data_IF_438710757028
#
_entry.id   IF_438710757028
#
_cell.length_a   1.000
_cell.length_b   1.000
_cell.length_c   1.000
_cell.angle_alpha   90.00
_cell.angle_beta   90.00
_cell.angle_gamma   90.00
#
_symmetry.space_group_name_H-M   'P 1'
#
loop_
_entity.id
_entity.type
_entity.pdbx_description
1 polymer ?
#
# COMPACT_ATOMS: atom_id res chain seq x y z
N UNK A 1 17.68 18.57 31.84
CA UNK A 1 16.25 19.38 31.85
C UNK A 1 16.12 19.24 30.03
N UNK A 2 15.29 18.67 30.02
CA UNK A 2 14.99 18.27 28.40
C UNK A 2 13.58 18.64 28.49
N UNK A 3 13.32 20.25 27.66
CA UNK A 3 11.86 20.71 27.57
C UNK A 3 10.93 19.29 26.55
N UNK A 4 9.55 19.99 27.37
CA UNK A 4 8.62 19.30 26.00
C UNK A 4 8.47 20.33 24.70
N UNK A 5 8.17 20.03 23.41
CA UNK A 5 7.57 20.85 22.83
C UNK A 5 8.42 20.86 21.45
N UNK A 6 9.61 19.93 20.96
CA UNK A 6 9.97 20.09 19.71
C UNK A 6 9.03 19.23 18.61
N UNK A 7 8.19 19.45 18.80
CA UNK A 7 7.28 18.96 17.25
C UNK A 7 7.11 20.35 16.32
N UNK A 8 8.54 20.09 15.51
CA UNK A 8 8.90 20.73 14.15
C UNK A 8 7.96 19.77 13.20
N UNK A 9 6.55 19.61 12.98
CA UNK A 9 5.75 19.18 12.54
C UNK A 9 4.78 19.95 11.57
N UNK A 10 4.63 20.86 11.34
CA UNK A 10 3.70 22.11 11.13
C UNK A 10 4.01 22.18 9.45
N UNK A 11 5.08 21.56 8.78
CA UNK A 11 5.90 21.88 7.53
C UNK A 11 5.73 21.02 6.85
N UNK A 12 5.43 19.66 7.41
CA UNK A 12 4.90 18.98 6.18
C UNK A 12 3.99 17.77 6.18
N UNK A 13 3.15 18.24 4.72
CA UNK A 13 2.00 17.46 4.68
C UNK A 13 2.21 15.92 4.65
N UNK A 14 1.23 15.88 4.75
CA UNK A 14 1.09 14.00 5.40
C UNK A 14 1.22 13.21 4.37
N UNK A 15 1.79 12.22 4.05
CA UNK A 15 2.24 11.65 3.23
C UNK A 15 1.30 10.83 2.97
N UNK A 16 0.80 10.57 1.50
CA UNK A 16 -0.62 9.69 1.16
C UNK A 16 -0.34 8.46 1.71
N UNK A 17 -1.17 7.21 1.93
CA UNK A 17 -1.75 6.25 2.18
C UNK A 17 -1.30 5.11 1.50
N UNK A 18 -1.16 3.83 1.44
CA UNK A 18 -1.42 2.88 0.40
C UNK A 18 -2.78 2.45 -0.01
N UNK A 19 -3.58 2.81 1.18
CA UNK A 19 -5.55 2.81 0.93
C UNK A 19 -5.86 3.78 -0.04
N UNK A 20 -5.09 5.44 -0.14
CA UNK A 20 -5.99 6.06 -0.97
C UNK A 20 -5.25 5.92 -2.27
N UNK A 21 -4.42 4.77 -2.77
CA UNK A 21 -4.25 4.76 -3.92
C UNK A 21 -4.44 3.58 -4.58
N UNK A 22 -4.96 3.51 -5.67
CA UNK A 22 -4.95 2.39 -6.43
C UNK A 22 -3.77 1.65 -6.75
N UNK A 23 -4.15 -0.11 -6.61
CA UNK A 23 -3.23 -0.51 -6.58
C UNK A 23 -3.38 -2.11 -7.92
N UNK A 24 -2.57 -2.17 -7.87
CA UNK A 24 -2.10 -3.98 -8.60
C UNK A 24 -1.58 -4.75 -7.72
N UNK A 25 -2.22 -6.21 -7.35
CA UNK A 25 -1.26 -7.11 -6.85
C UNK A 25 -1.18 -8.24 -7.38
N UNK A 26 0.17 -8.53 -7.55
CA UNK A 26 0.75 -9.88 -8.03
C UNK A 26 0.05 -11.49 -7.53
N UNK A 27 -0.65 -11.15 -6.12
CA UNK A 27 -1.68 -11.74 -5.49
C UNK A 27 -2.55 -11.90 -6.35
N UNK A 28 -3.31 -10.84 -6.36
CA UNK A 28 -4.50 -11.11 -6.93
C UNK A 28 -4.81 -11.07 -8.35
N UNK A 29 -3.61 -11.02 -9.53
CA UNK A 29 -3.09 -11.48 -10.32
C UNK A 29 -3.10 -13.37 -10.24
N UNK A 30 -2.20 -13.45 -9.01
CA UNK A 30 -2.37 -15.06 -9.28
C UNK A 30 -3.77 -15.77 -8.61
N UNK A 31 -4.30 -15.26 -7.91
CA UNK A 31 -5.70 -15.70 -7.49
C UNK A 31 -6.69 -15.96 -8.95
N UNK A 32 -6.43 -14.44 -9.89
CA UNK A 32 -7.23 -15.00 -11.02
C UNK A 32 -7.30 -15.57 -12.03
N UNK A 33 -5.75 -16.18 -11.91
CA UNK A 33 -5.16 -17.27 -12.94
C UNK A 33 -4.32 -16.37 -14.16
N UNK A 34 -4.33 -15.26 -13.67
CA UNK A 34 -3.82 -14.41 -15.13
C UNK A 34 -1.76 -14.81 -15.19
N UNK A 35 -1.28 -15.27 -13.84
CA UNK A 35 -0.11 -15.59 -13.81
C UNK A 35 0.39 -17.12 -14.50
N UNK A 36 0.06 -17.66 -15.68
CA UNK A 36 0.18 -19.21 -15.90
C UNK A 36 1.26 -19.06 -16.66
N UNK A 37 2.27 -19.71 -16.69
CA UNK A 37 3.97 -19.83 -17.59
C UNK A 37 3.46 -20.61 -18.59
N UNK A 38 4.33 -19.63 -19.64
CA UNK A 38 3.83 -20.64 -21.31
C UNK A 38 3.07 -19.47 -22.06
N UNK A 39 2.60 -18.53 -21.26
CA UNK A 39 1.09 -17.62 -21.76
C UNK A 39 1.12 -16.25 -21.76
N UNK A 40 0.35 -15.90 -23.17
CA UNK A 40 0.11 -14.22 -23.10
C UNK A 40 -1.30 -14.09 -22.92
N UNK A 41 -1.42 -13.14 -21.79
CA UNK A 41 -2.74 -12.70 -21.18
C UNK A 41 -3.36 -11.34 -21.45
N UNK A 42 -4.48 -10.76 -21.98
CA UNK A 42 -4.64 -9.13 -22.08
C UNK A 42 -5.96 -9.45 -21.63
N UNK A 43 -6.22 -7.70 -20.78
CA UNK A 43 -7.43 -7.23 -20.91
C UNK A 43 -7.41 -6.42 -20.07
N UNK A 44 -8.62 -5.94 -19.08
CA UNK A 44 -8.99 -4.66 -18.58
C UNK A 44 -8.82 -5.08 -16.77
N UNK A 45 -7.45 -4.52 -16.05
CA UNK A 45 -7.67 -4.34 -14.48
C UNK A 45 -9.13 -3.19 -14.06
N UNK A 46 -10.06 -3.72 -13.30
CA UNK A 46 -11.07 -2.51 -12.74
C UNK A 46 -11.21 -2.18 -11.30
N UNK A 47 -11.10 -1.51 -11.04
CA UNK A 47 -11.29 -1.07 -9.27
C UNK A 47 -12.86 -0.71 -9.15
N UNK A 48 -13.20 -1.62 -7.82
CA UNK A 48 -14.32 -0.93 -7.82
C UNK A 48 -14.57 -0.51 -6.37
N UNK A 49 -15.74 0.47 -5.92
CA UNK A 49 -15.91 0.45 -4.63
C UNK A 49 -16.49 -0.74 -3.94
N UNK A 50 -15.61 -0.74 -2.96
CA UNK A 50 -16.16 -1.97 -1.72
C UNK A 50 -17.59 -2.04 -1.21
N UNK A 51 -18.13 -0.67 -1.07
CA UNK A 51 -19.60 -0.50 -0.57
C UNK A 51 -20.55 -1.00 -1.52
N UNK A 52 -20.36 -0.04 -2.50
CA UNK A 52 -21.26 0.08 -3.95
C UNK A 52 -21.43 -0.83 -5.06
N UNK A 53 -19.64 -1.30 -5.07
CA UNK A 53 -19.55 -2.73 -5.97
C UNK A 53 -19.42 -1.49 -7.51
N UNK A 54 -19.59 -0.32 -7.65
CA UNK A 54 -19.47 0.59 -8.75
C UNK A 54 -18.16 0.86 -9.41
N UNK A 55 -18.19 0.78 -10.10
CA UNK A 55 -16.82 0.79 -11.06
C UNK A 55 -16.30 2.29 -10.72
N UNK A 56 -14.78 1.86 -10.45
CA UNK A 56 -14.04 3.62 -9.75
C UNK A 56 -13.61 3.74 -11.00
N UNK A 57 -12.63 3.18 -11.81
CA UNK A 57 -11.83 3.01 -12.56
C UNK A 57 -11.33 1.54 -13.25
N UNK A 58 -10.84 1.83 -14.36
CA UNK A 58 -10.03 0.84 -15.07
C UNK A 58 -8.84 1.31 -16.00
N UNK A 59 -7.71 0.26 -16.24
CA UNK A 59 -6.57 0.36 -17.00
C UNK A 59 -6.32 -0.98 -18.01
N UNK A 60 -5.80 -0.80 -18.81
CA UNK A 60 -5.52 -1.79 -19.70
C UNK A 60 -3.95 -3.02 -19.12
N UNK A 61 -4.12 -4.01 -19.43
CA UNK A 61 -2.93 -4.72 -19.20
C UNK A 61 -2.30 -5.75 -20.17
N UNK A 62 -1.39 -6.44 -20.23
CA UNK A 62 -0.31 -7.72 -21.18
C UNK A 62 0.24 -7.76 -20.25
N UNK A 63 0.08 -9.46 -19.90
CA UNK A 63 0.73 -10.25 -19.52
C UNK A 63 1.51 -11.25 -20.67
N UNK A 64 2.96 -10.98 -20.79
CA UNK A 64 3.67 -12.26 -21.08
C UNK A 64 4.74 -12.88 -19.96
N UNK A 65 4.33 -14.30 -20.47
CA UNK A 65 5.12 -15.11 -19.55
C UNK A 65 5.53 -16.35 -20.33
N UNK A 66 5.89 -16.33 -21.73
CA UNK A 66 6.23 -17.40 -22.57
C UNK A 66 7.76 -17.33 -22.37
N UNK A 67 8.64 -16.31 -22.30
CA UNK A 67 10.00 -16.33 -22.41
C UNK A 67 10.56 -15.91 -21.15
N UNK A 68 12.18 -16.01 -21.31
CA UNK A 68 12.37 -15.64 -19.97
C UNK A 68 12.44 -14.36 -19.18
N UNK A 69 12.27 -13.43 -20.38
CA UNK A 69 11.52 -11.68 -20.19
C UNK A 69 10.21 -11.52 -19.65
N UNK A 70 9.70 -12.05 -19.05
CA UNK A 70 8.27 -12.21 -18.32
C UNK A 70 8.24 -10.64 -18.10
N UNK A 71 7.04 -9.84 -18.29
CA UNK A 71 6.62 -8.69 -18.05
C UNK A 71 4.77 -8.88 -18.14
N UNK A 72 4.70 -7.48 -17.40
CA UNK A 72 3.25 -7.06 -17.44
C UNK A 72 3.66 -5.50 -18.02
N UNK A 73 2.86 -5.19 -18.84
CA UNK A 73 2.62 -3.93 -19.75
C UNK A 73 1.28 -3.57 -19.32
N UNK A 74 1.18 -2.22 -19.15
CA UNK A 74 -0.30 -1.61 -18.59
C UNK A 74 0.15 -0.25 -19.08
N UNK A 75 -1.74 -0.14 -20.16
CA UNK A 75 -1.77 1.28 -20.46
C UNK A 75 -2.73 1.70 -20.28
N UNK A 76 -2.73 3.13 -20.13
CA UNK A 76 -4.41 3.76 -19.65
C UNK A 76 -3.92 5.55 -20.03
N UNK A 77 -4.95 6.03 -20.09
CA UNK A 77 -4.96 7.30 -20.03
C UNK A 77 -4.56 8.12 -18.82
N UNK A 78 -3.93 8.81 -18.54
CA UNK A 78 -3.79 9.72 -17.38
C UNK A 78 -4.24 11.45 -16.90
N UNK A 79 -5.10 11.39 -16.49
CA UNK A 79 -5.69 12.99 -16.43
C UNK A 79 -5.23 13.45 -15.42
N UNK A 80 -4.05 14.88 -15.57
CA UNK A 80 -3.57 15.20 -14.81
C UNK A 80 -4.54 16.53 -13.68
N UNK A 81 -4.75 16.23 -12.54
CA UNK A 81 -5.54 16.36 -11.77
C UNK A 81 -5.34 18.28 -11.15
N UNK A 82 -4.89 18.64 -12.07
CA UNK A 82 -3.95 20.32 -11.71
C UNK A 82 -4.27 21.07 -13.10
N UNK A 83 -3.68 20.67 -14.30
CA UNK A 83 -3.89 21.18 -15.43
C UNK A 83 -5.93 20.36 -16.47
N UNK A 84 -5.94 19.19 -16.42
CA UNK A 84 -7.03 18.59 -17.21
C UNK A 84 -6.23 18.01 -18.29
N UNK A 85 -4.72 18.16 -18.28
CA UNK A 85 -4.07 17.46 -19.63
C UNK A 85 -4.48 15.51 -19.50
N UNK A 86 -4.33 15.28 -20.44
CA UNK A 86 -4.57 13.74 -20.31
C UNK A 86 -2.86 13.12 -21.32
N UNK A 87 -2.60 12.36 -21.07
CA UNK A 87 -1.34 11.69 -20.93
C UNK A 87 -1.31 10.39 -21.31
N UNK A 88 -1.52 9.68 -22.60
CA UNK A 88 -1.00 8.42 -22.90
C UNK A 88 -0.02 7.85 -22.18
N UNK A 89 -0.26 6.69 -21.44
CA UNK A 89 0.34 5.67 -20.62
C UNK A 89 0.84 4.82 -21.00
N UNK A 90 1.98 3.99 -21.18
CA UNK A 90 2.45 2.65 -21.92
C UNK A 90 3.92 2.43 -21.55
N UNK A 91 3.93 1.30 -20.65
CA UNK A 91 5.29 0.54 -20.45
C UNK A 91 4.95 -0.34 -19.64
N UNK A 92 6.51 -1.01 -19.33
CA UNK A 92 6.23 -2.49 -19.09
C UNK A 92 6.60 -2.74 -17.48
N UNK A 93 6.37 -3.34 -16.72
CA UNK A 93 6.42 -4.00 -15.43
C UNK A 93 7.38 -4.59 -15.45
N UNK A 94 9.04 -5.05 -15.15
CA UNK A 94 9.10 -6.50 -14.84
C UNK A 94 8.73 -7.48 -14.38
N UNK A 95 8.97 -8.62 -14.97
CA UNK A 95 8.28 -10.30 -13.67
C UNK A 95 9.20 -10.83 -13.24
N UNK A 96 9.32 -10.88 -12.00
CA UNK A 96 10.44 -12.36 -12.02
C UNK A 96 10.24 -13.56 -11.29
N UNK A 97 10.11 -14.55 -11.75
CA UNK A 97 9.96 -15.59 -11.53
C UNK A 97 10.60 -16.28 -10.32
N UNK A 98 10.72 -16.99 -9.10
CA UNK A 98 11.37 -17.60 -8.04
C UNK A 98 10.98 -18.78 -7.33
N UNK A 99 11.96 -19.88 -6.97
CA UNK A 99 11.33 -20.62 -6.21
C UNK A 99 10.61 -20.51 -5.28
N UNK A 100 9.95 -21.31 -4.63
CA UNK A 100 9.68 -21.63 -3.06
C UNK A 100 10.20 -22.79 -2.15
N UNK A 101 10.73 -22.37 -1.16
CA UNK A 101 11.22 -23.26 -0.59
C UNK A 101 9.92 -24.65 0.03
N UNK A 102 8.93 -24.80 -0.77
CA UNK A 102 8.14 -25.92 -0.03
C UNK A 102 7.79 -26.61 -1.75
N UNK A 103 8.49 -26.10 -2.68
CA UNK A 103 7.92 -26.52 -4.45
C UNK A 103 7.18 -25.18 -4.60
N UNK A 104 7.05 -25.18 -5.98
CA UNK A 104 6.84 -24.30 -7.10
C UNK A 104 7.10 -22.76 -6.80
N UNK A 105 6.25 -21.81 -7.38
CA UNK A 105 6.93 -20.94 -7.66
C UNK A 105 5.66 -19.61 -7.27
N UNK A 106 6.76 -18.33 -7.18
CA UNK A 106 6.07 -16.96 -7.04
C UNK A 106 6.51 -16.15 -8.05
N UNK A 107 5.60 -15.27 -8.64
CA UNK A 107 6.00 -14.13 -9.31
C UNK A 107 5.54 -13.13 -8.63
N UNK A 108 7.26 -12.09 -9.17
CA UNK A 108 7.22 -10.22 -8.09
C UNK A 108 7.57 -9.37 -8.80
N UNK A 109 6.79 -8.47 -9.08
CA UNK A 109 7.31 -6.92 -9.69
C UNK A 109 8.32 -6.88 -9.56
N UNK A 110 9.21 -6.46 -10.73
CA UNK A 110 10.08 -5.20 -9.97
C UNK A 110 9.75 -4.06 -10.27
N UNK A 111 9.86 -3.25 -9.59
CA UNK A 111 9.86 -1.79 -9.42
C UNK A 111 10.18 -0.71 -10.40
N UNK A 112 9.79 -0.77 -12.03
CA UNK A 112 10.14 0.08 -12.82
C UNK A 112 10.73 1.81 -13.20
N UNK A 113 10.38 2.20 -11.71
CA UNK A 113 10.68 3.55 -12.22
C UNK A 113 11.77 3.75 -11.35
N UNK A 114 12.65 4.82 -11.82
CA UNK A 114 14.07 5.42 -11.46
C UNK A 114 13.44 7.01 -10.57
N UNK A 115 13.66 6.78 -9.42
CA UNK A 115 13.75 7.84 -8.46
C UNK A 115 14.98 8.84 -8.11
N UNK A 116 15.28 10.57 -8.56
CA UNK A 116 16.87 10.37 -8.63
C UNK A 116 17.60 10.51 -9.05
N UNK A 117 16.98 10.15 -10.59
CA UNK A 117 18.34 9.16 -11.08
C UNK A 117 18.90 8.19 -10.89
N UNK A 118 18.32 7.02 -9.92
CA UNK A 118 18.67 5.90 -10.14
C UNK A 118 17.60 5.12 -9.97
N UNK A 119 17.55 3.84 -10.60
CA UNK A 119 16.86 2.68 -10.64
C UNK A 119 16.25 1.99 -9.45
N UNK A 120 15.06 2.24 -8.88
CA UNK A 120 14.42 1.13 -8.10
C UNK A 120 15.08 -0.22 -8.42
N UNK A 121 14.27 -0.79 -9.32
CA UNK A 121 14.35 -2.26 -9.24
C UNK A 121 14.17 -3.18 -7.75
N UNK A 122 13.33 -2.64 -7.18
CA UNK A 122 12.54 -3.48 -6.27
C UNK A 122 11.70 -4.34 -6.55
N UNK A 123 11.79 -5.63 -5.54
CA UNK A 123 11.32 -6.86 -5.60
C UNK A 123 9.76 -7.02 -4.83
N UNK A 124 8.59 -6.47 -5.70
CA UNK A 124 7.58 -6.20 -4.89
C UNK A 124 6.40 -7.26 -5.08
N UNK A 125 5.27 -7.29 -4.12
CA UNK A 125 4.04 -7.71 -4.29
C UNK A 125 2.87 -6.45 -5.06
N UNK A 126 3.26 -5.77 -5.02
CA UNK A 126 1.98 -4.68 -5.01
C UNK A 126 2.93 -3.30 -5.54
N UNK A 127 2.35 -3.04 -6.83
CA UNK A 127 2.55 -1.83 -7.30
C UNK A 127 0.89 -0.67 -7.09
N UNK A 128 1.60 0.70 -7.18
CA UNK A 128 0.79 1.74 -6.56
C UNK A 128 0.41 2.54 -7.28
N UNK A 129 -0.80 3.45 -7.69
CA UNK A 129 -0.97 4.50 -8.69
C UNK A 129 -1.46 5.70 -7.17
N UNK A 130 -0.13 6.65 -7.20
CA UNK A 130 -0.48 7.57 -6.06
C UNK A 130 -0.97 8.61 -6.39
N UNK A 131 -2.10 9.37 -5.49
CA UNK A 131 -2.84 10.41 -5.93
C UNK A 131 -1.83 11.63 -6.67
N UNK A 132 -1.69 11.93 -8.14
CA UNK A 132 -0.70 12.74 -8.93
C UNK A 132 0.44 12.23 -9.21
N UNK A 133 0.17 11.07 -9.03
CA UNK A 133 1.30 10.21 -9.65
C UNK A 133 1.13 9.53 -11.06
N UNK A 134 1.59 9.80 -12.52
CA UNK A 134 1.53 9.21 -13.69
C UNK A 134 1.92 7.48 -13.98
N UNK A 135 2.65 6.99 -12.80
CA UNK A 135 3.02 5.67 -13.18
C UNK A 135 3.11 4.67 -11.75
N UNK A 136 2.87 3.50 -11.98
CA UNK A 136 2.05 2.06 -11.13
C UNK A 136 3.98 2.16 -10.43
N UNK A 137 4.31 2.41 -9.14
CA UNK A 137 5.81 2.53 -8.60
C UNK A 137 5.36 1.24 -7.48
N UNK A 138 6.44 0.43 -6.79
CA UNK A 138 6.11 0.47 -5.21
C UNK A 138 6.21 1.66 -4.26
N UNK A 139 5.77 1.61 -3.21
CA UNK A 139 5.50 1.85 -2.02
C UNK A 139 6.93 3.18 -1.76
N UNK A 140 7.81 2.61 -1.70
CA UNK A 140 9.24 3.32 -1.34
C UNK A 140 9.44 4.56 -2.66
N UNK A 141 8.82 4.39 -4.08
CA UNK A 141 9.06 5.24 -5.18
C UNK A 141 8.43 6.14 -4.82
N UNK A 142 6.71 6.17 -4.23
CA UNK A 142 5.75 7.03 -4.43
C UNK A 142 5.40 7.53 -2.79
N UNK A 143 6.87 7.55 -1.86
CA UNK A 143 6.86 7.30 0.02
C UNK A 143 5.71 6.88 0.45
N UNK A 144 4.65 6.53 -0.42
CA UNK A 144 3.74 6.35 1.05
C UNK A 144 3.88 5.00 1.90
N UNK A 145 3.17 5.36 2.88
CA UNK A 145 2.91 4.80 4.12
C UNK A 145 1.83 4.15 4.33
N UNK A 146 1.53 3.05 5.36
CA UNK A 146 0.27 2.19 5.36
C UNK A 146 -0.94 3.17 6.70
N UNK A 147 -1.87 3.33 6.25
CA UNK A 147 -2.93 4.06 7.07
C UNK A 147 -2.78 3.63 8.74
N UNK A 148 -2.71 2.59 8.82
CA UNK A 148 -2.18 1.84 10.20
C UNK A 148 -1.09 2.54 10.95
N UNK A 149 0.19 2.55 10.16
CA UNK A 149 1.24 3.51 10.61
C UNK A 149 1.15 4.71 11.26
N UNK A 150 0.06 5.55 10.58
CA UNK A 150 0.05 6.72 10.69
C UNK A 150 -1.02 6.77 12.03
N UNK A 151 -2.34 5.93 11.99
CA UNK A 151 -2.92 5.80 13.04
C UNK A 151 -2.71 5.49 14.75
N UNK A 152 -1.20 4.59 14.50
CA UNK A 152 -0.80 4.28 15.37
C UNK A 152 0.12 5.17 16.77
N UNK A 153 -0.32 4.97 17.80
CA UNK A 153 0.16 6.01 18.60
C UNK A 153 0.97 4.85 19.43
N UNK A 154 2.19 5.45 19.97
CA UNK A 154 3.29 4.85 20.62
C UNK A 154 2.27 4.44 22.22
N UNK A 155 2.38 5.67 22.71
CA UNK A 155 1.20 5.82 23.80
C UNK A 155 0.93 4.76 24.06
N UNK A 156 -0.42 4.53 23.36
CA UNK A 156 -1.69 2.99 23.18
C UNK A 156 -0.67 2.19 23.36
N UNK A 157 -0.16 1.93 22.43
CA UNK A 157 0.55 0.84 21.76
C UNK A 157 1.52 0.31 23.16
N UNK A 158 1.72 1.48 23.82
CA UNK A 158 2.69 0.63 25.14
C UNK A 158 1.34 0.15 26.09
N UNK A 159 0.34 1.49 26.66
CA UNK A 159 -0.55 1.22 27.40
C UNK A 159 -0.95 -0.27 27.06
N UNK A 160 -1.12 -1.14 25.60
CA UNK A 160 -1.43 -1.82 25.15
C UNK A 160 -1.27 -3.10 25.69
N UNK A 161 0.00 -2.91 26.61
CA UNK A 161 1.26 -4.07 26.67
C UNK A 161 0.68 -4.02 28.52
N UNK A 162 0.05 -3.48 29.34
CA UNK A 162 -0.48 -3.17 30.89
C UNK A 162 -1.34 -4.27 30.91
N UNK A 163 -1.41 -4.47 31.87
CA UNK A 163 -2.15 -5.38 32.46
C UNK A 163 -3.97 -4.45 32.37
N UNK A 164 -5.13 -5.31 31.83
CA UNK A 164 -6.47 -4.26 32.17
C UNK A 164 -6.49 -3.65 33.36
N UNK A 165 -6.51 -4.59 34.77
CA UNK A 165 -6.55 -4.15 35.95
C UNK A 165 -5.64 -2.94 35.95
N UNK A 166 -4.49 -2.52 35.86
CA UNK A 166 -3.34 -1.95 36.00
C UNK A 166 -3.82 -1.12 35.26
N UNK A 167 -4.19 -0.94 33.63
CA UNK A 167 -4.21 0.27 32.97
C UNK A 167 -5.75 1.32 33.48
N UNK A 168 -6.83 0.17 33.72
CA UNK A 168 -8.16 0.79 34.40
C UNK A 168 -7.52 1.64 35.88
N UNK A 169 -6.60 1.08 36.61
CA UNK A 169 -6.19 1.76 37.53
C UNK A 169 -5.47 3.31 37.50
N UNK A 170 -4.90 2.99 37.11
CA UNK A 170 -4.10 3.92 36.36
C UNK A 170 -4.34 5.01 35.07
N UNK A 171 -5.25 5.03 34.69
CA UNK A 171 -6.67 5.97 34.26
C UNK A 171 -7.41 6.22 35.40
N UNK A 172 -7.68 5.56 36.23
CA UNK A 172 -8.62 6.38 37.57
C UNK A 172 -7.83 6.89 38.88
N UNK A 173 -6.24 7.17 39.12
CA UNK A 173 -5.25 7.85 39.45
C UNK A 173 -5.06 9.20 38.48
N UNK A 174 -4.98 8.63 37.58
CA UNK A 174 -4.80 9.94 36.55
C UNK A 174 -3.10 10.09 35.94
N UNK A 175 -2.78 8.94 36.21
CA UNK A 175 -1.31 8.54 35.84
C UNK A 175 -1.37 8.64 33.97
N UNK A 176 -2.61 8.05 33.70
CA UNK A 176 -2.90 8.04 31.99
C UNK A 176 -3.71 8.62 31.31
N UNK A 177 -3.82 9.26 30.36
CA UNK A 177 -4.49 10.25 29.97
C UNK A 177 -5.77 8.92 29.19
N UNK A 178 -7.09 9.86 30.08
CA UNK A 178 -7.78 8.73 29.75
C UNK A 178 -8.55 8.38 28.53
N UNK A 179 -8.34 9.62 27.23
CA UNK A 179 -8.85 8.97 25.80
C UNK A 179 -7.78 8.11 25.05
N UNK A 180 -6.58 7.90 25.88
CA UNK A 180 -5.52 6.95 25.29
C UNK A 180 -5.80 5.33 25.72
N UNK A 181 -6.04 5.63 27.68
CA UNK A 181 -6.55 4.29 28.55
C UNK A 181 -7.25 3.77 27.57
N UNK A 182 -8.74 4.50 27.12
CA UNK A 182 -9.61 3.87 26.54
C UNK A 182 -9.00 3.14 24.75
N UNK A 183 -8.54 3.85 24.18
CA UNK A 183 -8.23 3.23 23.05
C UNK A 183 -7.30 2.04 23.02
N UNK A 184 -6.56 1.78 24.82
CA UNK A 184 -5.78 0.70 24.62
C UNK A 184 -6.39 -0.52 25.03
N UNK A 185 -7.70 -0.28 25.95
CA UNK A 185 -8.53 -1.36 26.75
C UNK A 185 -8.87 -1.92 25.24
N UNK A 186 -8.93 -3.74 25.71
CA UNK A 186 -9.30 -4.78 24.56
C UNK A 186 -10.76 -4.40 24.72
N UNK A 187 -10.91 -4.81 22.99
CA UNK A 187 -12.28 -4.42 22.33
C UNK A 187 -13.65 -5.47 23.39
N UNK A 188 -14.56 -4.92 23.89
CA UNK A 188 -15.17 -5.88 24.30
C UNK A 188 -15.49 -5.82 25.69
N UNK A 189 -14.68 -5.05 26.50
CA UNK A 189 -14.69 -5.07 28.13
C UNK A 189 -15.72 -5.28 28.76
N UNK A 190 -16.85 -4.25 28.07
CA UNK A 190 -18.03 -3.81 29.09
C UNK A 190 -19.21 -4.27 28.06
N UNK A 191 -18.96 -5.06 27.70
CA UNK A 191 -20.07 -5.81 26.86
C UNK A 191 -20.59 -6.87 27.79
N UNK A 192 -21.41 -6.32 28.46
CA UNK A 192 -22.61 -7.85 29.02
C UNK A 192 -22.80 -8.53 28.50
#
# INVERSE_FOLDING_TARGET
>A
MGGYGSTRWQLHSKKHTTDDCRSISIFELKRDKLLVPGRFQSGGWVWRNRLTGEKVSSIGYEINLKDESSYLRLYYIHTSGWTNEKFDVDYQVPLKKMACNFGGYRYWFICPISVNGRYCGRRVGKLFLAPGSRYFACRHCHDLTYRSSQESDKTVNMLKKMGTLELLQAMNSGEVDILKGWKALPDGIFRR
#
